data_IF_917229783528
#
_entry.id   IF_917229783528
#
_cell.length_a   1.000
_cell.length_b   1.000
_cell.length_c   1.000
_cell.angle_alpha   90.00
_cell.angle_beta   90.00
_cell.angle_gamma   90.00
#
_symmetry.space_group_name_H-M   'P 1'
#
loop_
_entity.id
_entity.type
_entity.pdbx_description
1 polymer ?
#
# COMPACT_ATOMS: atom_id res chain seq x y z
N UNK A 1 -10.77 -6.62 -16.71
CA UNK A 1 -11.97 -5.43 -16.42
C UNK A 1 -10.78 -4.51 -15.79
N UNK A 2 -11.01 -3.01 -16.26
CA UNK A 2 -10.58 -2.09 -15.45
C UNK A 2 -11.76 -1.03 -15.11
N UNK A 3 -11.51 -1.21 -13.49
CA UNK A 3 -12.47 -0.42 -12.79
C UNK A 3 -12.24 1.31 -13.62
N UNK A 4 -13.03 2.01 -13.63
CA UNK A 4 -13.04 3.55 -13.95
C UNK A 4 -12.17 4.28 -12.53
N UNK A 5 -11.24 4.63 -13.22
CA UNK A 5 -10.51 5.66 -12.05
C UNK A 5 -11.57 6.39 -11.51
N UNK A 6 -11.20 6.07 -10.02
CA UNK A 6 -12.58 7.07 -8.84
C UNK A 6 -11.42 8.69 -9.32
N UNK A 7 -12.47 9.88 -9.31
CA UNK A 7 -11.99 11.30 -9.12
C UNK A 7 -11.18 10.90 -7.94
N UNK A 8 -9.94 11.55 -7.98
CA UNK A 8 -8.99 12.05 -6.96
C UNK A 8 -9.74 12.93 -5.90
N UNK A 9 -9.93 12.79 -4.49
CA UNK A 9 -10.26 13.94 -3.81
C UNK A 9 -8.45 14.52 -3.43
N UNK A 10 -8.77 16.27 -2.82
CA UNK A 10 -7.81 16.64 -2.46
C UNK A 10 -7.43 15.64 -1.38
N UNK A 11 -6.18 15.74 -1.21
CA UNK A 11 -5.47 14.93 0.04
C UNK A 11 -5.80 15.33 1.60
N UNK A 12 -6.64 14.30 2.09
CA UNK A 12 -7.20 15.01 3.05
C UNK A 12 -5.92 15.39 4.39
N UNK A 13 -6.06 16.73 5.19
CA UNK A 13 -4.85 17.23 6.36
C UNK A 13 -5.15 15.80 7.51
N UNK A 14 -6.14 15.78 7.77
CA UNK A 14 -6.28 14.57 9.35
C UNK A 14 -7.05 13.66 8.36
N UNK A 15 -7.34 12.11 9.71
CA UNK A 15 -8.52 11.28 9.81
C UNK A 15 -9.49 11.81 9.72
N UNK A 16 -9.68 12.69 10.08
CA UNK A 16 -11.25 13.51 10.15
C UNK A 16 -12.11 14.18 9.37
N UNK A 17 -11.13 14.23 8.06
CA UNK A 17 -11.46 14.30 7.03
C UNK A 17 -11.68 13.49 5.95
N UNK A 18 -11.58 12.33 6.41
CA UNK A 18 -11.28 10.91 5.25
C UNK A 18 -12.84 10.91 5.18
N UNK A 19 -13.20 10.22 4.33
CA UNK A 19 -14.41 9.98 3.77
C UNK A 19 -14.83 8.68 4.59
N UNK A 20 -15.99 8.59 5.22
CA UNK A 20 -16.94 8.04 6.25
C UNK A 20 -16.70 6.46 5.84
N UNK A 21 -16.85 6.36 4.38
CA UNK A 21 -16.12 4.67 3.97
C UNK A 21 -15.50 4.15 4.00
N UNK A 22 -14.45 5.09 4.62
CA UNK A 22 -13.12 4.99 4.49
C UNK A 22 -12.58 4.58 5.73
N UNK A 23 -13.11 5.32 6.76
CA UNK A 23 -13.33 5.09 8.08
C UNK A 23 -14.03 4.26 8.80
N UNK A 24 -14.87 3.29 7.95
CA UNK A 24 -15.84 1.97 8.03
C UNK A 24 -14.85 0.87 8.09
N UNK A 25 -13.85 1.16 7.00
CA UNK A 25 -13.19 0.16 6.58
C UNK A 25 -12.01 -0.19 7.78
N UNK A 26 -11.78 1.11 8.46
CA UNK A 26 -10.16 1.05 9.44
C UNK A 26 -11.17 -0.15 10.80
N UNK A 27 -12.22 0.72 10.97
CA UNK A 27 -12.98 0.00 11.91
C UNK A 27 -13.59 -1.83 11.61
N UNK A 28 -13.59 -2.15 10.51
CA UNK A 28 -13.30 -3.14 10.16
C UNK A 28 -12.57 -4.33 10.31
N UNK A 29 -11.12 -3.48 9.91
CA UNK A 29 -9.63 -3.98 10.13
C UNK A 29 -9.42 -4.19 12.08
N UNK A 30 -10.38 -3.77 12.78
CA UNK A 30 -10.24 -3.44 13.93
C UNK A 30 -9.13 -2.63 14.31
N UNK A 31 -9.25 -1.67 13.97
CA UNK A 31 -8.19 -0.98 14.04
C UNK A 31 -9.10 0.40 14.57
N UNK A 32 -9.31 0.64 16.20
CA UNK A 32 -10.23 1.90 16.33
C UNK A 32 -9.87 2.82 16.22
N UNK A 33 -10.81 3.64 15.46
CA UNK A 33 -9.90 5.57 14.92
C UNK A 33 -9.74 6.13 16.63
N UNK A 34 -10.25 5.50 17.66
CA UNK A 34 -9.95 6.31 18.23
C UNK A 34 -8.42 5.93 19.10
N UNK A 35 -8.17 5.10 18.66
CA UNK A 35 -6.50 4.43 18.93
C UNK A 35 -5.86 5.01 17.93
N UNK A 36 -5.89 5.03 16.34
CA UNK A 36 -5.13 5.53 15.54
C UNK A 36 -5.23 7.17 16.04
N UNK A 37 -6.25 7.76 16.74
CA UNK A 37 -6.00 9.16 17.61
C UNK A 37 -5.07 9.62 18.32
N UNK A 38 -4.96 8.67 18.93
CA UNK A 38 -4.49 8.80 20.19
C UNK A 38 -2.66 7.82 19.52
N UNK A 39 -2.34 7.11 18.57
CA UNK A 39 -1.32 6.57 18.26
C UNK A 39 -0.98 7.95 17.17
N UNK A 40 -1.22 9.34 17.46
CA UNK A 40 -1.17 10.47 17.05
C UNK A 40 0.18 10.56 15.91
N UNK A 41 0.04 10.33 14.86
CA UNK A 41 0.92 10.01 14.09
C UNK A 41 1.41 8.85 13.16
N UNK A 42 0.39 8.73 12.48
CA UNK A 42 0.13 7.47 11.55
C UNK A 42 -0.59 8.45 10.31
N UNK A 43 0.41 8.25 8.94
CA UNK A 43 0.30 8.78 7.78
C UNK A 43 -0.47 7.41 7.04
N UNK A 44 -1.71 8.08 6.20
CA UNK A 44 -2.49 7.04 5.98
C UNK A 44 -2.25 7.02 4.15
N UNK A 45 -2.15 6.29 3.73
CA UNK A 45 -2.96 6.06 2.13
C UNK A 45 -4.06 5.08 1.85
N UNK A 46 -4.57 5.65 1.41
CA UNK A 46 -6.11 4.71 1.18
C UNK A 46 -6.33 4.43 -0.02
N UNK A 47 -6.14 3.37 -0.68
CA UNK A 47 -6.40 2.44 -2.14
C UNK A 47 -7.65 2.10 -2.03
N UNK A 48 -8.50 2.22 -2.77
CA UNK A 48 -9.69 1.36 -3.40
C UNK A 48 -10.18 1.54 -4.48
N UNK A 49 -10.07 -0.72 -4.44
CA UNK A 49 -10.00 -0.90 -6.09
C UNK A 49 -9.03 -0.43 -6.80
N UNK A 50 -7.81 -1.04 -6.19
CA UNK A 50 -6.92 -0.38 -6.94
C UNK A 50 -6.17 1.11 -7.57
N UNK A 51 -7.19 1.80 -6.80
CA UNK A 51 -6.75 3.79 -7.16
C UNK A 51 -6.76 4.04 -5.85
N UNK A 52 -5.50 5.01 -5.37
CA UNK A 52 -5.07 5.69 -4.27
C UNK A 52 -6.35 7.16 -4.47
N UNK A 53 -7.56 6.98 -3.35
CA UNK A 53 -7.78 7.71 -3.25
C UNK A 53 -7.65 9.81 -2.18
N UNK A 54 -6.74 8.87 -1.44
CA UNK A 54 -6.28 10.11 -0.25
C UNK A 54 -4.84 9.50 0.39
N UNK A 55 -4.21 10.29 0.83
CA UNK A 55 -2.82 10.40 1.51
C UNK A 55 -2.87 11.46 2.66
N UNK A 56 -2.93 11.19 3.74
CA UNK A 56 -2.50 11.79 4.28
C UNK A 56 -0.73 12.75 5.00
N UNK A 57 -0.85 13.59 5.66
CA UNK A 57 0.43 14.20 6.21
C UNK A 57 1.61 14.02 5.41
N UNK A 58 1.29 13.97 3.72
CA UNK A 58 2.82 14.50 3.03
C UNK A 58 3.29 15.68 3.25
N UNK A 59 2.66 16.88 3.15
CA UNK A 59 3.46 18.03 3.85
C UNK A 59 4.54 18.32 5.13
N UNK A 60 4.07 17.28 5.67
CA UNK A 60 4.55 16.49 7.11
C UNK A 60 5.82 16.11 6.60
N UNK A 61 5.62 15.34 6.11
CA UNK A 61 6.88 14.11 5.43
C UNK A 61 7.96 14.66 4.25
N UNK A 62 7.11 15.60 3.46
CA UNK A 62 7.64 16.42 3.09
C UNK A 62 8.75 17.20 3.19
N UNK A 63 8.79 17.77 4.51
CA UNK A 63 9.55 18.30 5.07
C UNK A 63 10.48 17.71 6.12
N UNK A 64 10.75 16.47 5.82
CA UNK A 64 11.78 15.81 6.24
C UNK A 64 12.51 14.85 5.23
N UNK A 65 12.04 15.23 3.89
CA UNK A 65 12.09 14.69 2.72
C UNK A 65 11.78 13.38 2.30
N UNK A 66 10.91 12.79 3.37
CA UNK A 66 9.67 11.63 3.40
C UNK A 66 8.94 11.72 1.72
N UNK A 67 9.01 10.93 1.08
CA UNK A 67 7.90 11.00 -0.39
C UNK A 67 7.27 9.39 0.44
N UNK A 68 5.86 9.51 0.59
CA UNK A 68 5.03 8.39 0.33
C UNK A 68 3.73 9.11 -0.42
N UNK A 69 3.17 8.57 -1.01
CA UNK A 69 2.43 8.79 -2.40
C UNK A 69 2.00 7.49 -3.01
N UNK A 70 0.78 7.80 -4.24
CA UNK A 70 0.76 6.46 -5.20
C UNK A 70 1.54 5.99 -6.12
N UNK A 71 1.49 5.12 -5.99
CA UNK A 71 2.91 4.64 -7.40
C UNK A 71 2.87 5.69 -8.65
N UNK A 72 1.02 5.78 -9.22
CA UNK A 72 0.81 6.30 -9.95
C UNK A 72 1.35 8.12 -9.92
N UNK A 73 0.84 8.79 -8.58
CA UNK A 73 1.78 9.74 -8.47
C UNK A 73 3.51 9.67 -8.68
N UNK A 74 3.75 8.52 -8.14
CA UNK A 74 5.37 8.72 -7.63
C UNK A 74 5.81 8.51 -9.35
N UNK A 75 5.45 7.87 -9.93
CA UNK A 75 5.44 7.64 -11.46
C UNK A 75 5.64 9.20 -12.11
N UNK A 76 4.47 10.26 -11.71
CA UNK A 76 4.45 11.62 -12.70
C UNK A 76 5.92 12.53 -12.02
N UNK A 77 5.98 12.40 -10.38
CA UNK A 77 6.59 13.28 -9.98
C UNK A 77 8.16 12.85 -9.51
N UNK A 78 8.54 11.44 -9.32
CA UNK A 78 9.47 10.95 -9.08
C UNK A 78 9.78 9.90 -10.09
N UNK A 79 9.89 10.38 -11.08
CA UNK A 79 10.07 9.04 -12.46
C UNK A 79 11.42 8.26 -12.55
N UNK A 80 12.66 8.98 -11.97
CA UNK A 80 13.95 8.54 -11.61
C UNK A 80 13.87 7.41 -10.90
N UNK A 81 13.37 7.50 -9.73
CA UNK A 81 13.26 6.58 -8.28
C UNK A 81 12.36 5.39 -8.59
N UNK A 82 11.71 5.66 -9.98
CA UNK A 82 10.39 4.46 -10.12
C UNK A 82 11.04 3.56 -11.41
N UNK A 83 11.88 4.22 -12.13
CA UNK A 83 12.89 3.76 -13.49
C UNK A 83 14.07 2.48 -12.53
N UNK A 84 14.59 3.07 -11.51
CA UNK A 84 15.32 2.63 -10.85
C UNK A 84 15.29 1.33 -10.17
N UNK A 85 14.11 1.36 -9.60
CA UNK A 85 14.02 0.11 -8.27
C UNK A 85 12.51 -0.60 -8.49
N UNK A 86 11.50 0.13 -9.25
CA UNK A 86 10.54 -0.22 -9.58
C UNK A 86 10.42 -1.85 -10.50
N UNK A 87 10.12 -2.87 -9.99
CA UNK A 87 10.31 -4.69 -10.64
C UNK A 87 12.12 -4.88 -10.29
N UNK A 88 12.58 -4.44 -9.70
CA UNK A 88 14.13 -4.23 -9.52
C UNK A 88 13.95 -5.97 -8.21
N UNK A 89 12.98 -5.55 -7.73
CA UNK A 89 13.61 -7.06 -6.84
C UNK A 89 12.08 -7.81 -6.85
N UNK A 90 11.02 -7.80 -7.37
CA UNK A 90 9.83 -8.61 -7.72
C UNK A 90 10.07 -8.09 -9.52
N UNK A 91 10.88 -9.20 -10.41
CA UNK A 91 10.40 -8.81 -11.51
C UNK A 91 9.46 -9.41 -12.17
N UNK A 92 8.86 -9.13 -13.43
CA UNK A 92 7.52 -9.48 -14.06
C UNK A 92 7.73 -11.22 -14.10
N UNK A 93 9.12 -11.51 -14.31
CA UNK A 93 9.70 -13.28 -14.03
C UNK A 93 9.16 -13.76 -13.36
N UNK A 94 9.26 -13.46 -12.20
CA UNK A 94 9.56 -14.44 -10.97
C UNK A 94 8.70 -15.10 -10.58
N UNK A 95 7.16 -15.02 -11.30
CA UNK A 95 6.16 -16.12 -10.44
C UNK A 95 4.86 -16.01 -11.75
N UNK A 96 3.98 -16.61 -11.91
CA UNK A 96 2.49 -16.21 -12.63
C UNK A 96 1.70 -14.96 -12.64
N UNK A 97 2.06 -14.91 -10.85
CA UNK A 97 0.61 -13.33 -10.55
C UNK A 97 1.89 -12.20 -10.41
N UNK A 98 2.85 -12.18 -10.10
CA UNK A 98 3.86 -11.31 -10.30
C UNK A 98 3.96 -10.75 -11.61
N UNK A 99 3.87 -11.44 -12.84
CA UNK A 99 3.74 -10.79 -14.29
C UNK A 99 2.37 -10.76 -14.27
N UNK A 100 1.17 -11.33 -14.07
CA UNK A 100 -0.23 -11.11 -13.80
C UNK A 100 -0.53 -9.13 -13.52
N UNK A 101 0.56 -9.07 -12.19
CA UNK A 101 0.21 -8.01 -11.41
C UNK A 101 0.94 -6.99 -12.36
N UNK A 102 2.28 -7.07 -12.66
CA UNK A 102 3.25 -6.54 -13.44
C UNK A 102 2.21 -5.70 -14.61
N UNK A 103 1.49 -6.81 -15.23
CA UNK A 103 0.53 -6.05 -16.60
C UNK A 103 -0.33 -5.26 -16.11
N UNK A 104 -0.96 -5.68 -15.53
CA UNK A 104 -2.54 -5.24 -15.22
C UNK A 104 -2.56 -4.04 -14.18
N UNK A 105 -1.41 -4.02 -13.19
CA UNK A 105 -1.27 -3.21 -11.74
C UNK A 105 -2.17 -1.86 -12.21
N UNK A 106 -2.39 -0.69 -11.96
CA UNK A 106 -3.09 0.25 -12.11
C UNK A 106 -2.32 1.30 -10.83
N UNK A 107 -1.92 1.00 -9.61
CA UNK A 107 -1.58 1.76 -8.40
C UNK A 107 -1.49 1.43 -7.28
N UNK A 108 -0.96 1.74 -5.94
CA UNK A 108 -0.18 0.98 -4.75
C UNK A 108 0.33 2.09 -4.31
N UNK A 109 1.54 1.99 -3.41
CA UNK A 109 1.89 2.59 -2.46
C UNK A 109 3.67 2.70 -3.16
N UNK A 110 3.84 4.08 -3.07
CA UNK A 110 5.33 4.14 -3.17
C UNK A 110 5.80 5.18 -1.51
N UNK A 111 6.84 4.88 -0.50
CA UNK A 111 7.73 5.30 -0.06
C UNK A 111 8.84 5.25 -0.22
N UNK A 112 9.50 6.76 -0.10
CA UNK A 112 10.80 6.80 0.38
C UNK A 112 11.46 7.44 1.04
N UNK A 113 12.55 7.19 1.72
CA UNK A 113 12.83 7.64 3.02
C UNK A 113 14.39 7.94 2.68
N UNK A 114 14.78 9.04 2.57
CA UNK A 114 16.04 9.71 2.14
C UNK A 114 17.32 9.03 3.61
N UNK A 115 18.43 9.18 2.90
CA UNK A 115 19.86 8.67 4.00
C UNK A 115 19.56 10.09 5.29
N UNK A 116 19.69 8.67 6.28
CA UNK A 116 19.70 9.41 7.53
C UNK A 116 18.58 10.10 8.19
N UNK A 117 17.62 9.67 7.33
CA UNK A 117 16.11 10.19 7.71
C UNK A 117 15.61 8.77 8.98
N UNK A 118 15.09 9.09 10.07
CA UNK A 118 14.11 8.36 10.73
C UNK A 118 12.50 8.40 10.44
N UNK A 119 11.89 7.96 9.50
CA UNK A 119 10.51 8.47 9.64
C UNK A 119 9.53 8.92 10.82
N UNK A 120 9.43 9.64 10.92
CA UNK A 120 8.66 10.37 12.59
C UNK A 120 7.26 9.98 13.04
N UNK A 121 6.76 9.34 11.66
CA UNK A 121 5.63 8.08 12.20
C UNK A 121 5.14 7.30 10.86
N UNK A 122 4.26 6.37 11.65
CA UNK A 122 4.16 5.25 11.24
C UNK A 122 3.70 5.40 9.56
N UNK A 123 4.39 4.51 8.99
CA UNK A 123 3.24 4.90 7.20
C UNK A 123 2.29 3.71 7.45
N UNK A 124 0.76 4.03 6.53
CA UNK A 124 0.09 2.71 6.34
C UNK A 124 -0.55 3.29 5.20
N UNK A 125 -0.97 1.49 4.47
CA UNK A 125 -1.60 1.75 3.66
C UNK A 125 -2.68 0.87 3.82
N UNK A 126 -3.92 1.10 3.16
CA UNK A 126 -5.19 0.43 3.32
C UNK A 126 -5.63 0.11 1.74
N UNK A 127 -5.71 -0.82 1.58
CA UNK A 127 -6.17 -1.60 0.45
C UNK A 127 -8.01 -2.42 0.68
N UNK A 128 -8.57 -1.67 -0.11
CA UNK A 128 -10.25 -2.58 0.03
C UNK A 128 -10.47 -2.62 -1.23
N UNK A 129 -10.93 -3.67 -1.76
CA UNK A 129 -11.83 -4.01 -2.89
C UNK A 129 -13.14 -4.17 -2.39
N UNK A 130 -14.11 -2.75 -3.37
CA UNK A 130 -15.48 -2.42 -3.35
C UNK A 130 -16.39 -2.77 -4.18
N UNK A 131 -15.91 -3.97 -5.59
CA UNK A 131 -16.42 -4.17 -6.37
C UNK A 131 -16.47 -5.39 -6.66
N UNK A 132 -17.72 -5.55 -7.78
CA UNK A 132 -18.11 -6.69 -8.02
C UNK A 132 -17.71 -7.46 -9.23
N UNK A 133 -16.83 -8.51 -9.82
CA UNK A 133 -16.50 -8.97 -10.70
C UNK A 133 -15.04 -8.32 -10.74
N UNK A 134 -14.36 -7.82 -10.24
CA UNK A 134 -13.40 -7.21 -10.18
C UNK A 134 -11.56 -8.20 -9.60
N UNK A 135 -10.72 -8.04 -9.87
CA UNK A 135 -9.35 -8.34 -9.31
C UNK A 135 -8.96 -7.02 -8.88
N UNK A 136 -8.37 -7.18 -7.89
CA UNK A 136 -7.50 -5.94 -7.45
C UNK A 136 -5.83 -6.51 -7.67
N UNK A 137 -4.97 -5.71 -7.87
CA UNK A 137 -3.70 -5.71 -8.47
C UNK A 137 -3.13 -4.37 -7.72
N UNK A 138 -2.41 -4.14 -7.00
CA UNK A 138 -1.40 -3.34 -6.41
C UNK A 138 -0.09 -3.97 -6.17
N UNK A 139 0.68 -2.65 -6.46
CA UNK A 139 1.85 -3.21 -6.15
C UNK A 139 2.54 -1.82 -5.35
N UNK A 140 3.28 -2.40 -3.49
CA UNK A 140 4.04 -1.36 -2.75
C UNK A 140 5.34 -1.23 -3.25
N UNK A 141 6.20 -0.14 -3.11
CA UNK A 141 7.82 -0.36 -3.34
C UNK A 141 7.81 0.68 -2.14
N UNK A 142 9.09 0.35 -1.63
CA UNK A 142 9.13 1.14 -0.11
C UNK A 142 10.78 1.24 -0.34
N UNK A 143 11.81 2.19 -0.71
CA UNK A 143 13.14 2.74 -0.27
C UNK A 143 13.35 3.00 0.95
N UNK A 144 14.23 2.41 1.57
CA UNK A 144 14.89 3.22 2.51
C UNK A 144 16.83 3.37 2.77
N UNK A 145 16.88 4.28 2.04
CA UNK A 145 18.57 5.10 1.92
C UNK A 145 19.20 4.86 3.03
N UNK A 146 20.66 4.65 2.71
CA UNK A 146 21.48 4.34 4.00
C UNK A 146 20.93 5.38 5.03
N UNK A 147 21.35 4.34 6.32
CA UNK A 147 21.14 4.71 7.84
C UNK A 147 20.06 5.55 7.87
N UNK A 148 18.75 5.34 7.71
CA UNK A 148 17.35 5.33 7.44
C UNK A 148 16.44 4.39 8.18
N UNK A 149 15.08 5.03 8.47
CA UNK A 149 14.67 3.97 9.16
C UNK A 149 12.98 4.44 8.93
N UNK A 150 12.22 3.15 8.60
CA UNK A 150 10.79 3.57 8.93
C UNK A 150 9.78 1.82 9.10
N UNK A 151 8.72 2.66 9.97
CA UNK A 151 7.43 1.48 10.09
C UNK A 151 6.96 1.55 9.12
N UNK A 152 6.03 0.39 8.48
CA UNK A 152 4.81 0.58 7.94
C UNK A 152 4.43 -0.85 7.28
N UNK A 153 2.74 -0.26 7.79
CA UNK A 153 1.77 -1.35 7.75
C UNK A 153 1.19 -0.82 6.68
N UNK A 154 0.52 -2.40 6.04
CA UNK A 154 -0.09 -2.78 5.07
C UNK A 154 -1.34 -3.41 5.77
N UNK A 155 -2.74 -2.43 5.56
CA UNK A 155 -4.51 -3.23 5.83
C UNK A 155 -4.49 -3.59 4.36
N UNK A 156 -5.21 -4.95 4.37
CA UNK A 156 -6.17 -5.25 3.17
C UNK A 156 -7.48 -5.80 3.92
N UNK A 157 -8.67 -5.65 3.01
CA UNK A 157 -9.87 -6.08 3.40
C UNK A 157 -10.55 -5.92 2.22
N UNK A 158 -11.84 -7.14 2.26
CA UNK A 158 -12.82 -7.12 0.71
C UNK A 158 -13.96 -7.14 2.06
N UNK A 159 -15.36 -6.85 1.09
CA UNK A 159 -16.28 -7.29 1.95
C UNK A 159 -17.06 -8.70 1.88
N UNK A 160 -17.74 -9.03 2.38
CA UNK A 160 -18.15 -10.47 2.18
C UNK A 160 -19.29 -10.40 1.03
N UNK A 161 -18.88 -11.28 -0.15
CA UNK A 161 -19.79 -11.24 -1.28
C UNK A 161 -20.00 -13.21 -1.48
N UNK A 162 -21.00 -12.73 -2.58
CA UNK A 162 -21.40 -14.93 -2.86
C UNK A 162 -20.53 -14.82 -4.01
N UNK A 163 -19.39 -13.98 -4.78
CA UNK A 163 -18.52 -14.12 -5.87
C UNK A 163 -17.46 -14.28 -5.36
N UNK A 164 -16.56 -14.98 -5.90
CA UNK A 164 -14.99 -15.21 -5.69
C UNK A 164 -14.30 -13.86 -6.50
N UNK A 165 -13.64 -13.09 -5.61
CA UNK A 165 -12.12 -12.34 -6.29
C UNK A 165 -11.41 -12.32 -6.00
N UNK A 166 -9.99 -12.07 -6.88
CA UNK A 166 -8.67 -12.03 -6.99
C UNK A 166 -8.49 -11.26 -6.48
N UNK A 167 -7.37 -11.08 -5.60
CA UNK A 167 -6.54 -10.41 -5.15
C UNK A 167 -5.23 -10.71 -5.37
N UNK A 168 -3.94 -10.17 -6.12
CA UNK A 168 -2.80 -10.32 -6.33
C UNK A 168 -2.17 -9.19 -6.48
N UNK A 169 -1.57 -8.92 -5.61
CA UNK A 169 -0.26 -8.06 -4.68
C UNK A 169 1.60 -8.22 -4.93
N UNK A 170 1.90 -7.63 -5.23
CA UNK A 170 3.57 -7.10 -5.10
C UNK A 170 4.21 -6.22 -4.18
N UNK A 171 4.63 -6.65 -3.41
CA UNK A 171 5.60 -5.70 -2.26
C UNK A 171 7.26 -5.51 -2.24
N UNK A 172 7.76 -4.76 -2.80
CA UNK A 172 8.82 -5.00 -2.93
C UNK A 172 9.53 -3.50 -1.74
N UNK A 173 10.66 -4.30 -0.95
CA UNK A 173 11.35 -3.41 -0.23
C UNK A 173 12.37 -3.33 -0.60
N UNK A 174 13.50 -2.17 -0.12
CA UNK A 174 14.66 -2.46 -0.70
C UNK A 174 15.49 -1.71 0.18
N UNK A 175 15.79 -1.91 1.03
CA UNK A 175 17.29 -1.73 2.35
C UNK A 175 18.52 -1.40 2.21
N UNK A 176 19.06 0.33 2.12
CA UNK A 176 20.47 0.34 1.77
C UNK A 176 21.35 0.13 3.12
N UNK A 177 22.85 0.46 3.03
CA UNK A 177 23.38 0.51 3.88
C UNK A 177 22.75 1.15 5.54
N UNK A 178 23.15 0.21 6.67
CA UNK A 178 22.46 0.25 7.81
C UNK A 178 20.79 0.90 7.42
N UNK A 179 19.95 0.60 6.84
CA UNK A 179 18.59 0.80 6.64
C UNK A 179 18.10 0.19 7.13
N UNK A 180 16.98 0.18 7.99
CA UNK A 180 15.62 -0.43 8.55
C UNK A 180 14.47 -0.38 8.29
N UNK A 181 13.73 -1.55 7.63
CA UNK A 181 12.25 -1.69 7.21
C UNK A 181 11.47 -2.59 8.47
N UNK A 182 10.68 -1.84 8.93
CA UNK A 182 9.98 -2.40 9.68
C UNK A 182 8.80 -2.93 8.96
N UNK A 183 8.40 -3.91 8.53
CA UNK A 183 7.14 -3.72 7.09
C UNK A 183 6.30 -4.97 8.43
N UNK A 184 4.86 -4.77 8.34
CA UNK A 184 4.13 -5.54 9.02
C UNK A 184 2.86 -5.77 8.08
N UNK A 185 1.91 -6.23 8.02
CA UNK A 185 0.76 -6.93 7.44
C UNK A 185 -0.74 -7.30 7.93
N UNK A 186 -1.95 -7.06 8.10
CA UNK A 186 -3.30 -7.16 8.35
C UNK A 186 -3.93 -7.22 7.64
N UNK A 187 -4.18 -8.87 7.15
CA UNK A 187 -5.46 -9.38 6.01
C UNK A 187 -6.52 -10.26 6.47
N UNK A 188 -7.54 -9.03 6.33
CA UNK A 188 -8.81 -9.60 6.45
C UNK A 188 -9.77 -10.22 5.41
N UNK A 189 -9.48 -11.40 4.94
CA UNK A 189 -10.28 -11.95 4.05
C UNK A 189 -11.51 -12.87 4.21
N UNK A 190 -12.63 -12.48 3.43
CA UNK A 190 -13.58 -13.56 3.74
C UNK A 190 -13.16 -15.02 2.83
N UNK A 191 -13.14 -16.39 3.50
CA UNK A 191 -12.56 -17.54 2.97
C UNK A 191 -14.20 -17.94 1.98
N UNK A 192 -15.01 -17.50 1.96
CA UNK A 192 -16.35 -18.23 0.98
C UNK A 192 -17.27 -18.58 2.48
N UNK A 193 -18.58 -19.32 1.41
CA UNK A 193 -19.75 -19.47 2.23
C UNK A 193 -19.47 -21.47 2.78
N UNK A 194 -20.18 -21.82 3.71
CA UNK A 194 -19.65 -23.21 4.25
C UNK A 194 -19.52 -24.37 2.95
N UNK A 195 -20.02 -23.93 1.52
CA UNK A 195 -20.12 -24.71 0.30
C UNK A 195 -19.14 -24.50 -0.37
N UNK A 196 -18.35 -23.30 -0.09
CA UNK A 196 -16.95 -22.70 -0.60
C UNK A 196 -17.17 -22.32 -1.34
N UNK A 197 -18.63 -21.15 -1.54
CA UNK A 197 -18.85 -20.17 -2.48
C UNK A 197 -18.56 -18.99 -2.20
N UNK A 198 -17.96 -18.14 -3.07
CA UNK A 198 -17.66 -16.52 -3.12
C UNK A 198 -16.12 -16.67 -2.03
N UNK A 199 -15.52 -15.84 -1.38
CA UNK A 199 -14.40 -15.83 -1.06
C UNK A 199 -13.35 -14.91 -2.26
N UNK A 200 -11.99 -14.65 -1.51
CA UNK A 200 -10.66 -13.96 -1.67
C UNK A 200 -9.92 -15.05 -2.65
N UNK A 201 -8.81 -14.79 -3.48
CA UNK A 201 -7.78 -15.73 -4.08
C UNK A 201 -7.24 -14.86 -3.38
N UNK A 202 -6.18 -15.09 -2.77
CA UNK A 202 -4.91 -14.04 -2.41
C UNK A 202 -3.89 -14.53 -2.65
N UNK A 203 -3.29 -13.87 -4.03
CA UNK A 203 -1.70 -14.40 -4.14
C UNK A 203 -0.89 -13.02 -3.99
N UNK A 204 -0.03 -13.25 -3.13
CA UNK A 204 0.81 -11.95 -2.59
C UNK A 204 2.23 -12.28 -2.59
N UNK A 205 3.30 -11.53 -3.54
CA UNK A 205 4.37 -11.41 -3.67
C UNK A 205 5.29 -10.75 -3.10
N UNK A 206 5.68 -11.14 -1.81
CA UNK A 206 6.47 -9.82 -0.83
C UNK A 206 8.11 -10.55 -0.72
N UNK A 207 8.98 -9.60 -1.17
CA UNK A 207 10.74 -9.18 -1.50
C UNK A 207 10.66 -8.38 -0.86
N UNK A 208 11.62 -8.50 -0.08
CA UNK A 208 13.35 -7.69 0.62
C UNK A 208 14.49 -7.89 0.02
N UNK A 209 15.11 -6.96 -0.39
CA UNK A 209 16.36 -6.62 -0.92
C UNK A 209 17.21 -5.95 0.32
N UNK A 210 17.77 -6.41 0.72
CA UNK A 210 18.70 -5.95 2.10
C UNK A 210 19.92 -5.78 0.61
N UNK A 211 20.44 -4.75 0.46
CA UNK A 211 21.35 -4.11 -0.19
C UNK A 211 22.74 -3.74 0.64
N UNK A 212 22.60 -3.51 1.22
CA UNK A 212 23.79 -2.82 2.31
C UNK A 212 24.55 -3.93 2.67
N UNK A 213 25.51 -3.34 4.02
CA UNK A 213 26.59 -4.54 4.33
C UNK A 213 26.07 -4.45 5.74
N UNK A 214 25.37 -3.95 6.12
CA UNK A 214 24.84 -4.38 7.67
C UNK A 214 23.18 -4.42 7.79
#
# INVERSE_FOLDING_TARGET
YYADPTAKSDSPASLDEVDPEIIEGFNKLGIPIEEQKQLAGVAVDAVLDSVSVATTYQDMLEKEGVIFCSISEAVQKHPELIKKYLGSVVPYSDNYYACLNSAVFSDGSFAYIPKGVRCPIELMTYFRINQINTGQFERTLIIAEDDSYVSYLEGCTAPVRKESQLHAAVVELVALDNAEIKYSTVQNWYPGDENGKGGIYNFVTKRGLCKGKN
#
